data_IF_017188913187
#
_entry.id   IF_017188913187
#
_cell.length_a   1.000
_cell.length_b   1.000
_cell.length_c   1.000
_cell.angle_alpha   90.00
_cell.angle_beta   90.00
_cell.angle_gamma   90.00
#
_symmetry.space_group_name_H-M   'P 1'
#
loop_
_entity.id
_entity.type
_entity.pdbx_description
1 polymer ?
#
# COMPACT_ATOMS: atom_id res chain seq x y z
N UNK A 1 -12.17 -12.11 -15.17
CA UNK A 1 -12.02 -11.57 -14.20
C UNK A 1 -11.86 -10.86 -13.36
N UNK A 2 -11.39 -10.49 -12.10
CA UNK A 2 -11.63 -9.50 -11.09
C UNK A 2 -10.62 -8.60 -10.61
N UNK A 3 -10.62 -7.57 -10.46
CA UNK A 3 -9.45 -6.75 -9.76
C UNK A 3 -9.45 -6.36 -8.43
N UNK A 4 -8.46 -6.08 -8.02
CA UNK A 4 -7.92 -5.78 -6.84
C UNK A 4 -7.19 -4.64 -6.83
N UNK A 5 -7.90 -3.29 -6.80
CA UNK A 5 -6.70 -2.08 -6.37
C UNK A 5 -6.71 -1.82 -5.33
N UNK A 6 -5.26 -2.08 -4.65
CA UNK A 6 -4.65 -1.57 -3.33
C UNK A 6 -4.20 -0.51 -3.31
N UNK A 7 -4.46 0.71 -2.40
CA UNK A 7 -4.16 1.97 -2.29
C UNK A 7 -3.95 1.98 -1.06
N UNK A 8 -2.45 3.50 -0.66
CA UNK A 8 -2.02 3.19 0.01
C UNK A 8 -1.64 5.09 0.22
N UNK A 9 -1.42 5.80 1.58
CA UNK A 9 -0.83 7.07 1.80
C UNK A 9 0.18 6.97 0.98
N UNK A 10 0.21 8.36 0.06
CA UNK A 10 0.99 9.14 -0.59
C UNK A 10 2.19 9.06 -0.22
N UNK A 11 2.12 10.03 1.06
CA UNK A 11 3.74 9.67 2.11
C UNK A 11 4.64 8.76 2.49
N UNK A 12 3.49 8.06 2.44
CA UNK A 12 4.18 6.01 3.27
C UNK A 12 4.61 5.59 1.48
N UNK A 13 4.14 5.88 0.57
CA UNK A 13 4.04 5.09 -0.83
C UNK A 13 5.80 6.11 -1.19
N UNK A 14 5.80 7.04 -0.69
CA UNK A 14 7.08 8.22 -1.72
C UNK A 14 8.48 8.01 -0.46
N UNK A 15 8.08 7.44 1.06
CA UNK A 15 9.56 6.64 1.27
C UNK A 15 9.61 5.88 1.36
N UNK A 16 8.68 5.14 0.95
CA UNK A 16 8.86 3.41 1.05
C UNK A 16 9.90 3.78 -0.57
N UNK A 17 9.73 4.07 -1.24
CA UNK A 17 10.55 3.99 -2.89
C UNK A 17 11.79 4.78 -2.58
N UNK A 18 11.96 5.87 -1.39
CA UNK A 18 13.10 6.20 -1.26
C UNK A 18 14.09 5.47 -0.71
N UNK A 19 13.36 4.71 0.24
CA UNK A 19 14.11 3.54 0.85
C UNK A 19 14.67 2.61 0.21
N UNK A 20 13.53 1.92 -0.74
CA UNK A 20 14.06 1.12 -1.65
C UNK A 20 14.65 1.10 -3.02
N UNK A 21 14.71 1.92 -3.61
CA UNK A 21 15.07 2.48 -4.73
C UNK A 21 15.57 3.66 -5.07
N UNK A 22 16.02 4.48 -4.23
CA UNK A 22 16.47 5.89 -4.02
C UNK A 22 15.92 7.04 -3.68
N UNK A 23 16.43 8.37 -3.85
CA UNK A 23 15.88 9.55 -4.15
C UNK A 23 15.33 10.09 -4.65
N UNK A 24 15.70 9.56 -6.59
CA UNK A 24 15.21 9.84 -7.46
C UNK A 24 14.03 8.99 -8.13
N UNK A 25 13.54 8.02 -7.49
CA UNK A 25 12.41 7.15 -7.43
C UNK A 25 11.38 8.02 -6.99
N UNK A 26 11.72 8.17 -5.33
CA UNK A 26 11.08 8.75 -4.88
C UNK A 26 10.50 9.98 -5.45
N UNK A 27 11.15 10.62 -5.80
CA UNK A 27 11.16 12.43 -6.63
C UNK A 27 9.92 12.26 -7.51
N UNK A 28 10.00 11.16 -8.27
CA UNK A 28 9.13 10.70 -9.32
C UNK A 28 7.94 10.57 -8.83
N UNK A 29 7.99 9.50 -7.95
CA UNK A 29 6.47 8.93 -7.09
C UNK A 29 5.90 10.22 -6.45
N UNK A 30 6.68 10.83 -5.89
CA UNK A 30 6.28 12.38 -5.56
C UNK A 30 5.35 13.43 -6.29
N UNK A 31 6.15 13.52 -7.43
CA UNK A 31 5.63 14.19 -8.79
C UNK A 31 5.10 13.76 -9.55
N UNK A 32 4.31 12.50 -10.04
CA UNK A 32 3.77 12.42 -10.61
C UNK A 32 3.09 10.91 -10.51
N UNK A 33 3.99 10.15 -10.15
CA UNK A 33 4.01 8.36 -10.34
C UNK A 33 2.40 8.42 -9.82
N UNK A 34 2.16 8.64 -8.08
CA UNK A 34 1.48 8.25 -7.17
C UNK A 34 0.29 8.62 -7.26
N UNK A 35 0.47 10.10 -7.92
CA UNK A 35 -1.37 10.59 -8.43
C UNK A 35 -1.57 9.82 -10.18
N UNK A 36 -1.09 9.62 -10.86
CA UNK A 36 -1.05 8.86 -12.21
C UNK A 36 -1.21 7.36 -11.62
N UNK A 37 -0.78 6.93 -11.46
CA UNK A 37 -0.96 5.30 -11.01
C UNK A 37 -2.58 5.15 -10.35
N UNK A 38 -2.85 5.37 -9.54
CA UNK A 38 -3.78 5.64 -8.56
C UNK A 38 -5.30 6.01 -9.20
N UNK A 39 -5.14 6.76 -10.15
CA UNK A 39 -6.16 7.58 -11.00
C UNK A 39 -6.19 6.60 -12.19
N UNK A 40 -5.45 6.52 -12.88
CA UNK A 40 -5.04 5.23 -13.81
C UNK A 40 -5.62 3.84 -12.94
N UNK A 41 -5.87 3.68 -11.84
CA UNK A 41 -6.46 2.22 -11.37
C UNK A 41 -7.95 2.62 -11.39
N UNK A 42 -8.53 4.02 -10.67
CA UNK A 42 -9.61 3.89 -10.60
C UNK A 42 -10.81 4.44 -11.90
N UNK A 43 -9.91 5.32 -12.28
CA UNK A 43 -10.30 5.32 -14.30
C UNK A 43 -10.74 3.97 -14.96
N UNK A 44 -9.71 2.86 -14.98
CA UNK A 44 -10.19 1.57 -15.32
C UNK A 44 -11.01 0.80 -14.64
N UNK A 45 -11.44 0.98 -13.25
CA UNK A 45 -12.40 0.38 -12.34
C UNK A 45 -13.21 0.94 -12.54
N UNK A 46 -13.71 2.18 -13.05
CA UNK A 46 -15.07 2.83 -13.11
C UNK A 46 -15.40 2.31 -14.50
N UNK A 47 -14.16 1.91 -15.20
CA UNK A 47 -14.77 1.56 -16.41
C UNK A 47 -15.34 -0.02 -16.84
N UNK A 48 -15.18 -0.76 -15.74
CA UNK A 48 -15.58 -2.22 -15.86
C UNK A 48 -16.88 -2.48 -15.33
N UNK A 49 -17.60 -3.49 -15.36
CA UNK A 49 -18.91 -4.09 -14.74
C UNK A 49 -18.66 -3.63 -12.90
N UNK A 50 -20.10 -3.62 -12.85
CA UNK A 50 -20.31 -4.01 -11.39
C UNK A 50 -19.91 -5.41 -10.83
N UNK A 51 -19.29 -5.26 -9.77
CA UNK A 51 -18.55 -6.61 -9.12
C UNK A 51 -17.52 -6.79 -9.66
N UNK A 52 -16.82 -6.37 -10.84
CA UNK A 52 -15.57 -6.83 -11.00
C UNK A 52 -14.22 -6.20 -11.01
N UNK A 53 -14.52 -5.15 -10.00
CA UNK A 53 -13.51 -3.93 -9.20
C UNK A 53 -13.93 -3.74 -7.80
N UNK A 54 -12.66 -4.06 -7.23
CA UNK A 54 -12.63 -3.85 -5.71
C UNK A 54 -11.43 -2.66 -5.15
N UNK A 55 -11.87 -1.72 -4.48
CA UNK A 55 -10.38 -0.58 -4.12
C UNK A 55 -10.50 -1.57 -2.30
N UNK A 56 -9.21 -1.66 -1.64
CA UNK A 56 -8.32 -1.76 -0.57
C UNK A 56 -7.42 -1.25 -0.41
N UNK A 57 -7.97 -0.59 0.84
CA UNK A 57 -6.69 -0.13 1.38
C UNK A 57 -6.00 -0.28 2.09
N UNK A 58 -4.26 -0.06 2.12
CA UNK A 58 -3.77 -0.54 2.48
C UNK A 58 -3.55 -0.28 4.39
N UNK A 59 -3.77 0.53 4.38
CA UNK A 59 -4.16 0.82 6.29
C UNK A 59 -5.36 0.26 6.82
N UNK A 60 -6.44 -0.33 6.02
CA UNK A 60 -7.32 -1.13 6.82
C UNK A 60 -6.71 -2.36 6.76
N UNK A 61 -6.73 -2.62 5.62
CA UNK A 61 -5.88 -4.45 5.87
C UNK A 61 -4.85 -4.69 6.45
N UNK A 62 -4.07 -3.76 7.08
CA UNK A 62 -3.10 -4.23 8.23
C UNK A 62 -3.49 -3.76 9.67
N UNK A 63 -4.71 -2.72 9.73
CA UNK A 63 -5.22 -2.58 11.14
C UNK A 63 -6.14 -3.41 11.44
N UNK A 64 -6.79 -3.61 10.55
CA UNK A 64 -8.03 -5.13 10.55
C UNK A 64 -7.85 -6.02 9.70
N UNK A 65 -6.98 -6.96 9.63
CA UNK A 65 -6.61 -8.19 8.66
C UNK A 65 -7.67 -9.11 8.46
N UNK A 66 -8.26 -9.56 9.56
CA UNK A 66 -9.83 -10.93 9.24
C UNK A 66 -10.77 -9.84 8.51
N UNK A 67 -10.80 -9.07 8.76
CA UNK A 67 -12.40 -7.83 8.40
C UNK A 67 -11.93 -7.26 6.96
N UNK A 68 -10.54 -6.79 6.90
CA UNK A 68 -10.53 -6.78 5.15
C UNK A 68 -10.24 -7.85 4.76
N UNK A 69 -9.74 -9.18 4.68
CA UNK A 69 -9.38 -10.53 3.67
C UNK A 69 -10.63 -11.15 3.67
N UNK A 70 -11.74 -10.69 4.60
CA UNK A 70 -13.03 -11.67 4.64
C UNK A 70 -14.13 -10.48 3.37
N UNK A 71 -13.76 -9.76 3.93
CA UNK A 71 -14.25 -8.40 2.84
C UNK A 71 -13.79 -9.03 1.25
N UNK A 72 -12.65 -8.94 1.06
CA UNK A 72 -12.44 -8.98 -0.09
C UNK A 72 -12.16 -11.01 -0.75
N UNK A 73 -12.17 -11.54 -0.06
CA UNK A 73 -12.36 -13.25 0.01
C UNK A 73 -14.23 -13.36 -1.22
N UNK A 74 -14.96 -12.53 -0.05
CA UNK A 74 -16.20 -12.10 -0.18
C UNK A 74 -16.20 -11.45 -1.91
N UNK A 75 -15.73 -10.65 -1.96
CA UNK A 75 -15.58 -9.75 -3.37
C UNK A 75 -14.85 -11.07 -4.61
N UNK A 76 -14.31 -11.73 -4.39
CA UNK A 76 -13.11 -13.04 -5.19
C UNK A 76 -14.51 -13.70 -4.87
N UNK A 77 -15.47 -14.02 -4.40
CA UNK A 77 -16.21 -15.34 -4.57
C UNK A 77 -15.47 -16.46 -3.97
N UNK A 78 -14.77 -16.31 -2.93
CA UNK A 78 -13.46 -17.21 -2.38
C UNK A 78 -14.16 -17.64 -1.38
N UNK A 79 -13.82 -18.63 -0.52
CA UNK A 79 -13.98 -19.07 0.95
C UNK A 79 -13.17 -18.26 1.76
N UNK A 80 -13.94 -18.53 2.98
CA UNK A 80 -12.61 -17.98 4.10
C UNK A 80 -12.09 -19.24 4.47
N UNK A 81 -10.68 -18.95 4.76
CA UNK A 81 -9.43 -19.60 5.39
C UNK A 81 -8.60 -19.21 6.01
N UNK A 82 -8.63 -19.36 7.42
CA UNK A 82 -7.67 -18.78 8.74
C UNK A 82 -6.28 -18.34 8.11
N UNK A 83 -6.03 -18.95 7.21
CA UNK A 83 -4.55 -19.66 6.61
C UNK A 83 -4.09 -17.94 6.31
N UNK A 84 -4.98 -16.92 5.30
CA UNK A 84 -4.78 -16.08 4.84
C UNK A 84 -4.38 -14.80 5.53
N UNK A 85 -4.35 -15.32 7.05
CA UNK A 85 -3.75 -14.37 8.25
C UNK A 85 -2.56 -14.85 8.66
N UNK A 86 -1.79 -15.84 8.37
CA UNK A 86 -0.64 -16.59 8.40
C UNK A 86 0.08 -16.74 6.80
N UNK A 87 0.01 -15.62 6.54
CA UNK A 87 0.62 -15.83 4.94
C UNK A 87 1.95 -15.86 4.71
N UNK A 88 2.95 -15.43 6.09
CA UNK A 88 4.22 -16.17 5.80
C UNK A 88 4.93 -16.92 6.39
N UNK A 89 3.95 -18.32 6.62
CA UNK A 89 3.94 -19.50 6.69
C UNK A 89 3.92 -20.50 5.70
N UNK A 90 3.21 -19.55 4.31
CA UNK A 90 3.33 -20.44 2.93
C UNK A 90 4.93 -19.90 2.04
N UNK A 91 4.97 -20.86 0.89
CA UNK A 91 5.89 -20.19 0.54
C UNK A 91 5.54 -19.48 -0.36
N UNK A 92 6.30 -18.03 -0.59
CA UNK A 92 6.41 -17.55 -1.85
C UNK A 92 7.89 -17.02 -3.06
N UNK A 93 6.93 -16.40 -3.95
CA UNK A 93 8.16 -16.34 -4.70
C UNK A 93 8.57 -15.05 -4.49
N UNK A 94 8.99 -14.92 -3.70
CA UNK A 94 9.27 -13.40 -3.35
C UNK A 94 11.30 -13.52 -3.19
N UNK A 95 11.74 -12.80 -3.71
CA UNK A 95 13.26 -12.80 -3.61
C UNK A 95 14.15 -13.19 -2.22
N UNK A 96 14.90 -13.45 -2.12
CA UNK A 96 15.60 -13.56 -0.57
C UNK A 96 15.81 -12.42 -0.17
N UNK A 97 16.51 -11.47 -1.39
CA UNK A 97 16.51 -9.79 -0.96
C UNK A 97 15.78 -9.37 -0.63
N UNK A 98 14.37 -9.45 -0.78
CA UNK A 98 12.93 -8.86 -0.57
C UNK A 98 12.85 -9.36 0.78
N UNK A 99 13.12 -10.57 1.30
CA UNK A 99 12.51 -11.09 2.19
C UNK A 99 13.65 -10.30 3.57
N UNK A 100 14.99 -10.64 3.41
CA UNK A 100 15.69 -9.82 4.11
C UNK A 100 15.07 -8.16 4.50
N UNK A 101 15.33 -7.66 3.28
CA UNK A 101 14.82 -6.26 3.09
C UNK A 101 13.77 -6.03 4.66
N UNK A 102 12.36 -6.85 4.18
CA UNK A 102 11.27 -6.62 5.34
C UNK A 102 11.60 -7.14 6.36
N UNK A 103 12.69 -8.61 6.88
CA UNK A 103 12.39 -8.81 7.80
C UNK A 103 13.48 -7.56 8.71
N UNK A 104 14.21 -7.25 8.48
CA UNK A 104 15.36 -6.31 9.00
C UNK A 104 14.56 -4.54 9.50
N UNK A 105 13.74 -4.25 8.27
CA UNK A 105 12.73 -3.31 8.65
C UNK A 105 11.74 -3.66 9.73
N UNK A 106 11.65 -4.60 10.16
CA UNK A 106 10.21 -4.93 11.03
C UNK A 106 11.03 -5.49 12.55
N UNK A 107 12.38 -6.01 12.37
CA UNK A 107 13.22 -6.00 13.14
C UNK A 107 13.28 -4.74 14.07
N UNK A 108 13.95 -3.42 13.38
CA UNK A 108 14.20 -2.15 13.76
C UNK A 108 13.03 -1.28 14.27
N UNK A 109 11.80 -1.76 13.70
CA UNK A 109 10.55 -1.15 14.34
C UNK A 109 10.40 -1.98 15.72
N UNK A 110 11.03 -2.86 16.04
CA UNK A 110 10.57 -3.83 17.54
C UNK A 110 9.03 -4.68 17.20
N UNK A 111 8.68 -5.19 15.54
CA UNK A 111 8.02 -5.86 15.48
C UNK A 111 7.78 -7.13 15.74
N UNK A 112 7.24 -7.97 16.08
CA UNK A 112 6.81 -9.08 15.75
C UNK A 112 6.05 -10.19 14.57
N UNK A 113 4.74 -9.66 14.59
CA UNK A 113 4.17 -10.28 13.77
C UNK A 113 4.39 -10.02 12.30
N UNK A 114 3.89 -11.04 11.15
CA UNK A 114 4.12 -11.31 9.79
C UNK A 114 3.04 -9.66 9.37
N UNK A 115 1.95 -9.18 9.85
CA UNK A 115 1.32 -8.05 9.54
C UNK A 115 1.80 -7.05 10.56
N UNK A 116 2.04 -6.05 10.38
CA UNK A 116 2.51 -4.54 11.68
C UNK A 116 2.33 -3.48 10.95
N UNK A 117 2.03 -2.43 12.34
CA UNK A 117 1.48 -1.35 11.53
C UNK A 117 2.69 -0.32 11.84
N UNK A 118 4.10 -0.55 12.01
CA UNK A 118 5.15 0.52 12.03
C UNK A 118 5.09 1.32 10.68
N UNK A 119 4.67 0.52 9.76
CA UNK A 119 4.77 1.18 8.26
C UNK A 119 3.21 2.40 8.00
N UNK A 120 2.66 2.28 8.66
CA UNK A 120 1.17 3.26 8.45
C UNK A 120 1.72 4.52 9.06
N UNK A 121 1.39 5.65 8.17
CA UNK A 121 1.86 7.33 8.50
C UNK A 121 3.17 7.65 8.80
N UNK A 122 4.31 6.59 8.91
CA UNK A 122 5.90 6.51 9.04
C UNK A 122 5.95 7.56 7.54
N UNK A 123 6.26 7.40 6.55
CA UNK A 123 6.26 8.51 5.75
C UNK A 123 6.22 9.95 6.12
N UNK A 124 4.74 10.39 6.99
CA UNK A 124 4.74 11.76 7.01
C UNK A 124 5.64 12.31 8.03
N UNK A 125 6.66 11.66 9.07
CA UNK A 125 7.29 11.60 9.99
C UNK A 125 8.53 11.69 9.01
N UNK A 126 9.22 11.14 8.01
CA UNK A 126 10.54 10.57 7.30
C UNK A 126 10.72 11.38 6.50
N UNK A 127 9.69 12.18 5.87
CA UNK A 127 9.86 12.58 4.71
C UNK A 127 10.56 14.31 4.46
N UNK A 128 11.71 14.51 3.76
CA UNK A 128 12.24 15.39 4.13
C UNK A 128 10.94 16.54 3.46
N UNK A 129 11.37 17.93 3.47
CA UNK A 129 10.69 18.99 3.33
C UNK A 129 10.64 19.17 1.67
N UNK A 130 10.97 18.57 0.76
CA UNK A 130 11.51 18.86 -1.02
C UNK A 130 10.52 17.57 -1.11
N UNK A 131 10.44 16.74 -0.74
CA UNK A 131 9.57 15.47 -1.01
C UNK A 131 8.17 15.61 -0.72
N UNK A 132 8.03 15.90 0.83
CA UNK A 132 7.05 16.39 1.18
C UNK A 132 6.67 17.54 0.50
N UNK A 133 6.88 18.37 -0.09
CA UNK A 133 6.42 19.71 -0.83
C UNK A 133 6.16 19.49 -2.25
N UNK A 134 6.65 18.79 -2.57
CA UNK A 134 6.39 18.45 -3.96
C UNK A 134 5.50 17.55 -3.94
N UNK A 135 5.31 16.61 -2.97
CA UNK A 135 3.97 15.53 -2.93
C UNK A 135 2.60 16.61 -2.94
N UNK A 136 2.77 17.15 -2.07
CA UNK A 136 1.70 18.28 -1.55
C UNK A 136 1.38 19.25 -2.77
N UNK A 137 2.59 19.44 -3.59
CA UNK A 137 1.88 20.25 -4.77
C UNK A 137 1.25 19.65 -5.63
N UNK A 138 1.57 18.47 -6.25
CA UNK A 138 1.07 17.17 -7.18
C UNK A 138 -0.35 16.58 -6.88
N UNK A 139 -0.18 16.19 -5.32
CA UNK A 139 -1.21 15.01 -4.99
C UNK A 139 -2.33 15.32 -4.03
N UNK A 140 -2.30 16.39 -3.39
CA UNK A 140 -2.94 17.33 -2.47
C UNK A 140 -4.56 16.79 -3.03
N UNK A 141 -5.33 17.38 -4.01
CA UNK A 141 -6.66 16.82 -4.25
C UNK A 141 -6.84 15.52 -4.19
N UNK A 142 -6.17 14.38 -4.61
CA UNK A 142 -6.57 13.02 -4.10
C UNK A 142 -6.02 12.63 -2.77
N UNK A 143 -4.87 12.94 -2.65
CA UNK A 143 -4.70 13.15 -0.82
C UNK A 143 -6.25 13.39 0.23
N UNK A 144 -6.56 14.53 -0.19
CA UNK A 144 -7.86 15.07 0.56
C UNK A 144 -9.15 13.61 0.31
N UNK A 145 -9.23 13.84 -1.14
CA UNK A 145 -10.28 12.89 -1.75
C UNK A 145 -10.37 11.30 -1.01
N UNK A 146 -8.91 10.32 -0.70
CA UNK A 146 -8.72 9.94 -0.06
C UNK A 146 -8.78 9.54 1.60
N UNK A 147 -8.92 10.75 1.87
CA UNK A 147 -8.84 10.82 3.83
C UNK A 147 -7.15 11.10 4.31
N UNK A 148 -5.78 11.29 3.25
CA UNK A 148 -4.64 11.35 3.58
C UNK A 148 -4.04 12.37 3.53
N UNK A 149 -5.37 13.66 3.64
CA UNK A 149 -4.29 15.00 3.73
C UNK A 149 -3.50 15.47 4.84
#
# INVERSE_FOLDING_TARGET
>A
AQFVHLIRDGHDVVASHRDRWGYRSALRVARTEWVRFVNAGRKFGAALPVGRYHELRYEELVEAPEEAMRSLLAFLEEPWDEKVLRFDEADHDATERYMRFTAERRRAAGETSAIYRSRIGAGRGTLDPVLRGLLRASARPLLRELGYA
#
